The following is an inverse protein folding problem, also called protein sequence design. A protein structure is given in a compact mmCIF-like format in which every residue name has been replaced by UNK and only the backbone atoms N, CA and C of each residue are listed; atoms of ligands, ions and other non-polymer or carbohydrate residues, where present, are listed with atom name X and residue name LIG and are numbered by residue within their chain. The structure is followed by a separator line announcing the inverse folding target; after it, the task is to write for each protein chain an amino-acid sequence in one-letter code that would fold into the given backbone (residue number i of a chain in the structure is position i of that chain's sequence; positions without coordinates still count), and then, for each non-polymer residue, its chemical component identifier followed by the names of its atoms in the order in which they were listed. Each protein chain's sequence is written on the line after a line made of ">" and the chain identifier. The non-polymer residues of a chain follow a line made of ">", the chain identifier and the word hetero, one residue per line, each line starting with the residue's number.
data_IF_259698516850
#
_entry.id   IF_259698516850
#
_cell.length_a   1.000
_cell.length_b   1.000
_cell.length_c   1.000
_cell.angle_alpha   90.00
_cell.angle_beta   90.00
_cell.angle_gamma   90.00
#
_symmetry.space_group_name_H-M   'P 1'
#
loop_
_entity.id
_entity.type
_entity.pdbx_description
1 polymer ?
#
# COMPACT_ATOMS: atom_id res chain seq x y z
N UNK A 1 -17.41 -32.84 -0.38
CA UNK A 1 -16.30 -33.69 -1.01
C UNK A 1 -15.91 -33.93 0.90
N UNK A 2 -15.01 -35.11 1.35
CA UNK A 2 -14.50 -35.25 2.11
C UNK A 2 -12.60 -35.36 1.58
N UNK A 3 -11.74 -34.62 2.89
CA UNK A 3 -10.56 -33.86 2.48
C UNK A 3 -9.85 -35.30 1.25
N UNK A 4 -10.29 -36.65 1.65
CA UNK A 4 -9.53 -37.63 0.88
C UNK A 4 -9.91 -37.55 -0.38
N UNK A 5 -11.05 -37.02 -1.02
CA UNK A 5 -11.53 -36.73 -2.09
C UNK A 5 -10.93 -35.87 -2.90
N UNK A 6 -10.68 -34.94 -1.85
CA UNK A 6 -10.01 -33.68 -2.80
C UNK A 6 -8.63 -33.61 -2.73
N UNK A 7 -7.81 -34.15 -2.16
CA UNK A 7 -6.68 -34.87 -2.32
C UNK A 7 -6.54 -35.95 -3.55
N UNK A 8 -7.46 -37.02 -3.64
CA UNK A 8 -7.88 -37.67 -4.93
C UNK A 8 -7.86 -36.98 -6.11
N UNK A 9 -8.33 -35.97 -5.99
CA UNK A 9 -8.55 -35.35 -7.37
C UNK A 9 -7.57 -34.54 -7.57
N UNK A 10 -6.85 -33.36 -6.76
CA UNK A 10 -5.34 -32.87 -6.55
C UNK A 10 -4.45 -33.77 -7.45
N UNK A 11 -4.11 -35.35 -7.26
CA UNK A 11 -3.60 -36.08 -7.55
C UNK A 11 -3.59 -36.37 -9.18
N UNK A 12 -4.76 -36.75 -9.12
CA UNK A 12 -5.63 -36.72 -10.76
C UNK A 12 -4.81 -35.25 -11.41
N UNK A 13 -4.92 -34.15 -11.11
CA UNK A 13 -4.73 -32.89 -11.71
C UNK A 13 -3.58 -32.99 -12.15
N UNK A 14 -2.47 -33.27 -10.99
CA UNK A 14 -1.22 -33.12 -11.16
C UNK A 14 -0.66 -33.83 -11.75
N UNK A 15 -0.86 -35.08 -12.15
CA UNK A 15 -0.42 -36.25 -13.20
C UNK A 15 -0.57 -36.07 -14.56
N UNK A 16 -2.11 -35.51 -14.46
CA UNK A 16 -2.84 -35.31 -16.21
C UNK A 16 -2.49 -33.77 -16.45
N UNK A 17 -1.93 -32.60 -15.50
CA UNK A 17 -1.91 -31.45 -16.30
C UNK A 17 -3.15 -30.84 -16.03
N UNK A 18 -4.60 -31.31 -15.96
CA UNK A 18 -5.58 -31.30 -15.86
C UNK A 18 -6.37 -29.80 -15.41
N UNK A 19 -5.87 -28.65 -15.66
CA UNK A 19 -6.12 -27.09 -15.65
C UNK A 19 -5.66 -26.32 -16.70
N UNK A 20 -6.57 -25.30 -16.32
CA UNK A 20 -6.80 -24.50 -17.60
C UNK A 20 -6.30 -22.97 -16.86
N UNK A 21 -5.82 -21.73 -17.80
CA UNK A 21 -5.77 -20.64 -17.71
C UNK A 21 -6.35 -19.96 -18.23
N UNK A 22 -7.17 -18.91 -17.37
CA UNK A 22 -7.94 -17.95 -18.19
C UNK A 22 -7.31 -16.70 -18.03
N UNK A 23 -7.31 -15.91 -18.58
CA UNK A 23 -7.06 -14.68 -18.98
C UNK A 23 -7.46 -13.27 -18.72
N UNK A 24 -6.70 -12.54 -17.66
CA UNK A 24 -7.44 -11.05 -17.70
C UNK A 24 -6.48 -9.91 -18.53
N UNK A 25 -7.55 -8.89 -18.90
CA UNK A 25 -6.47 -8.11 -19.63
C UNK A 25 -6.49 -6.95 -18.78
N UNK A 26 -5.27 -6.17 -18.97
CA UNK A 26 -4.60 -4.87 -17.72
C UNK A 26 -4.56 -3.90 -19.10
N UNK A 27 -5.27 -2.72 -18.72
CA UNK A 27 -5.63 -1.64 -19.18
C UNK A 27 -4.53 -0.81 -18.92
N UNK A 28 -3.89 0.15 -19.98
CA UNK A 28 -3.11 1.71 -19.54
C UNK A 28 -4.42 2.45 -19.88
N UNK A 29 -4.61 3.65 -19.44
CA UNK A 29 -5.50 4.54 -20.19
C UNK A 29 -4.63 5.58 -21.12
N UNK A 30 -3.49 5.90 -20.45
CA UNK A 30 -3.03 6.89 -21.30
C UNK A 30 -2.28 6.15 -22.61
N UNK A 31 -1.55 4.98 -22.46
CA UNK A 31 -1.69 4.13 -23.99
C UNK A 31 -2.66 3.60 -24.76
N UNK A 32 -3.85 3.51 -23.92
CA UNK A 32 -5.33 3.24 -24.69
C UNK A 32 -5.29 2.07 -25.08
N UNK A 33 -4.43 1.17 -24.75
CA UNK A 33 -3.93 -0.36 -25.42
C UNK A 33 -3.94 -1.34 -24.10
N UNK A 34 -3.91 -2.61 -24.22
CA UNK A 34 -3.53 -3.67 -23.26
C UNK A 34 -2.34 -3.54 -23.12
N UNK A 35 -1.66 -3.73 -21.92
CA UNK A 35 -0.27 -3.45 -21.67
C UNK A 35 -0.08 -4.93 -20.85
N UNK A 36 -0.82 -5.91 -20.38
CA UNK A 36 -0.40 -7.15 -19.63
C UNK A 36 -1.95 -7.96 -19.85
N UNK A 37 -1.61 -9.08 -19.20
CA UNK A 37 -2.40 -9.99 -18.84
C UNK A 37 -2.12 -10.97 -17.50
N UNK A 38 -3.18 -11.05 -17.10
CA UNK A 38 -2.89 -11.87 -15.40
C UNK A 38 -3.48 -13.05 -16.07
N UNK A 39 -2.66 -14.33 -15.18
CA UNK A 39 -3.27 -15.74 -15.49
C UNK A 39 -3.71 -16.12 -14.50
N UNK A 40 -4.92 -16.26 -14.56
CA UNK A 40 -5.75 -17.02 -13.43
C UNK A 40 -6.19 -18.03 -13.39
N UNK A 41 -5.43 -19.17 -13.05
CA UNK A 41 -5.50 -20.74 -13.28
C UNK A 41 -6.79 -21.30 -12.77
N UNK A 42 -7.46 -22.58 -13.19
CA UNK A 42 -9.11 -22.88 -12.83
C UNK A 42 -8.95 -24.63 -12.82
N UNK A 43 -8.76 -25.43 -11.98
CA UNK A 43 -9.53 -26.79 -11.86
C UNK A 43 -10.35 -27.28 -12.84
N UNK A 44 -10.59 -28.50 -12.99
CA UNK A 44 -11.67 -28.97 -13.67
C UNK A 44 -12.76 -28.67 -13.68
N UNK A 45 -13.91 -27.98 -14.36
CA UNK A 45 -14.99 -27.36 -14.09
C UNK A 45 -15.96 -28.79 -13.37
N UNK A 46 -15.51 -29.54 -13.48
CA UNK A 46 -17.08 -31.04 -12.62
C UNK A 46 -16.21 -31.12 -11.28
N UNK A 47 -15.19 -30.56 -10.94
CA UNK A 47 -14.88 -31.01 -9.50
C UNK A 47 -14.97 -29.70 -8.43
N UNK A 48 -15.14 -29.87 -7.23
CA UNK A 48 -15.07 -28.61 -6.20
C UNK A 48 -13.51 -28.12 -6.46
N UNK A 49 -12.39 -28.29 -7.09
CA UNK A 49 -11.21 -28.01 -7.15
C UNK A 49 -10.89 -27.05 -8.72
N UNK A 50 -12.32 -26.76 -8.80
CA UNK A 50 -12.50 -25.69 -10.27
C UNK A 50 -12.07 -24.26 -9.56
N UNK A 51 -12.25 -24.12 -8.23
CA UNK A 51 -12.16 -22.64 -7.94
C UNK A 51 -10.48 -22.43 -7.58
N UNK A 52 -9.71 -21.50 -7.76
CA UNK A 52 -8.84 -21.67 -7.34
C UNK A 52 -8.22 -21.32 -5.90
N UNK A 53 -8.92 -21.19 -5.30
CA UNK A 53 -9.09 -21.08 -3.66
C UNK A 53 -8.75 -21.80 -3.32
N UNK A 54 -10.09 -23.31 -3.36
CA UNK A 54 -10.00 -24.58 -3.15
C UNK A 54 -8.71 -25.50 -3.32
N UNK A 55 -8.50 -25.46 -4.81
CA UNK A 55 -7.44 -25.80 -5.40
C UNK A 55 -5.97 -25.86 -4.90
N UNK A 56 -5.29 -24.40 -3.93
CA UNK A 56 -4.58 -24.19 -3.73
C UNK A 56 -4.42 -24.51 -2.26
N UNK A 57 -5.73 -24.03 -1.63
CA UNK A 57 -6.15 -25.10 -0.22
C UNK A 57 -5.59 -26.60 -0.22
N UNK A 58 -6.25 -27.09 -1.33
CA UNK A 58 -6.21 -28.39 -1.20
C UNK A 58 -4.23 -28.63 -1.43
N UNK A 59 -3.62 -28.19 -2.14
CA UNK A 59 -2.25 -28.48 -2.58
C UNK A 59 -1.72 -28.43 -1.40
N UNK A 60 -2.27 -27.42 -1.04
CA UNK A 60 -1.11 -26.85 0.64
C UNK A 60 -1.25 -28.04 1.86
N UNK A 61 -3.21 -28.35 1.94
CA UNK A 61 -3.25 -29.57 2.49
C UNK A 61 -1.88 -30.75 2.49
N UNK A 62 -1.90 -31.33 1.21
CA UNK A 62 -1.63 -32.45 0.46
C UNK A 62 -0.13 -31.69 0.43
N UNK A 63 0.40 -31.12 0.62
CA UNK A 63 2.65 -30.81 0.59
C UNK A 63 2.68 -30.46 -0.77
N UNK A 64 1.96 -30.34 -1.49
CA UNK A 64 2.04 -30.25 -3.28
C UNK A 64 1.97 -28.99 -3.74
N UNK A 65 2.18 -27.70 -3.29
CA UNK A 65 1.81 -26.43 -3.30
C UNK A 65 3.02 -25.94 -4.45
N UNK A 66 4.38 -26.49 -4.20
CA UNK A 66 5.22 -26.00 -5.56
C UNK A 66 5.24 -26.70 -6.79
N UNK A 67 4.69 -27.82 -6.69
CA UNK A 67 4.27 -28.31 -7.72
C UNK A 67 2.89 -28.26 -8.34
N UNK A 68 2.17 -27.86 -7.81
CA UNK A 68 1.02 -27.45 -8.63
C UNK A 68 1.11 -25.86 -8.92
N UNK A 69 1.76 -25.02 -8.33
CA UNK A 69 1.87 -23.80 -8.96
C UNK A 69 2.80 -23.54 -9.98
N UNK A 70 3.90 -24.57 -10.02
CA UNK A 70 4.70 -25.21 -11.28
C UNK A 70 4.00 -25.33 -12.54
N UNK A 71 2.90 -26.16 -12.16
CA UNK A 71 1.82 -26.72 -13.42
C UNK A 71 1.17 -25.29 -13.95
N UNK A 72 0.64 -24.59 -12.57
CA UNK A 72 0.06 -23.33 -13.12
C UNK A 72 0.65 -22.45 -14.29
N UNK A 73 2.45 -22.38 -13.81
CA UNK A 73 3.43 -21.29 -14.39
C UNK A 73 3.19 -21.80 -15.97
N UNK A 74 3.72 -23.14 -16.29
CA UNK A 74 3.92 -23.65 -17.13
C UNK A 74 2.25 -23.89 -18.24
N UNK A 75 1.38 -24.11 -17.72
CA UNK A 75 -0.02 -23.91 -18.28
C UNK A 75 0.01 -22.39 -19.10
N UNK A 76 0.01 -21.49 -18.01
CA UNK A 76 -0.12 -20.25 -18.19
C UNK A 76 0.92 -19.68 -19.35
N UNK A 77 2.39 -20.28 -19.49
CA UNK A 77 3.28 -19.33 -20.20
C UNK A 77 3.05 -19.86 -21.74
N UNK A 78 2.55 -21.81 -21.59
CA UNK A 78 2.62 -21.79 -23.13
C UNK A 78 0.66 -21.37 -23.46
N UNK A 79 -0.08 -21.57 -22.78
CA UNK A 79 -1.24 -20.71 -23.12
C UNK A 79 -0.91 -19.37 -23.68
N UNK A 80 -0.29 -18.77 -23.13
CA UNK A 80 -0.05 -17.02 -23.58
C UNK A 80 0.97 -17.12 -24.83
N UNK A 81 1.49 -17.76 -24.91
CA UNK A 81 2.68 -18.02 -26.33
C UNK A 81 1.52 -18.54 -27.23
N UNK A 82 0.61 -19.63 -27.31
CA UNK A 82 -0.04 -19.93 -28.10
C UNK A 82 -0.98 -19.18 -28.86
N UNK A 83 -2.30 -18.01 -27.39
CA UNK A 83 -2.73 -17.05 -27.97
C UNK A 83 -2.09 -15.89 -28.50
N UNK A 84 -0.36 -15.94 -28.46
CA UNK A 84 0.23 -14.21 -29.16
C UNK A 84 -0.33 -13.35 -28.22
N UNK A 85 -0.43 -13.54 -27.07
CA UNK A 85 -0.78 -12.37 -26.06
C UNK A 85 0.23 -11.80 -26.22
N UNK A 86 -0.04 -10.05 -25.96
CA UNK A 86 1.04 -9.11 -26.36
C UNK A 86 0.90 -8.39 -24.61
N UNK A 87 1.59 -7.43 -24.49
CA UNK A 87 2.08 -6.93 -22.96
C UNK A 87 2.75 -7.63 -22.04
N UNK A 88 2.73 -7.80 -20.75
CA UNK A 88 3.11 -8.19 -20.03
C UNK A 88 2.33 -9.40 -19.61
N UNK A 89 2.89 -10.91 -19.15
CA UNK A 89 2.71 -11.65 -18.21
C UNK A 89 2.70 -11.88 -17.06
N UNK A 90 1.28 -11.56 -16.05
CA UNK A 90 1.23 -11.51 -14.38
C UNK A 90 1.11 -13.03 -14.26
N UNK A 91 2.00 -13.40 -13.30
CA UNK A 91 1.94 -14.69 -12.29
C UNK A 91 1.51 -15.01 -11.00
N UNK A 92 0.64 -15.21 -10.57
CA UNK A 92 0.62 -15.62 -9.10
C UNK A 92 1.81 -16.27 -8.34
N UNK A 93 2.17 -16.13 -7.47
CA UNK A 93 3.25 -17.10 -6.67
C UNK A 93 2.80 -16.84 -4.88
N UNK A 94 2.99 -17.73 -4.22
CA UNK A 94 2.60 -17.86 -3.19
C UNK A 94 4.26 -17.71 -2.12
N UNK A 95 3.94 -17.01 -1.54
CA UNK A 95 5.32 -16.26 -0.79
C UNK A 95 6.18 -18.01 -0.48
N UNK A 96 4.91 -18.81 0.12
CA UNK A 96 5.72 -20.03 0.91
C UNK A 96 6.68 -20.88 0.28
N UNK A 97 6.07 -20.80 -1.18
CA UNK A 97 6.73 -21.72 -2.37
C UNK A 97 8.11 -20.58 -2.78
N UNK A 98 7.95 -19.63 -2.25
CA UNK A 98 9.44 -19.16 -2.62
C UNK A 98 10.45 -18.87 -1.77
N UNK A 99 10.01 -19.73 -0.72
CA UNK A 99 10.58 -19.33 0.45
C UNK A 99 10.99 -21.22 0.54
N UNK A 100 10.52 -21.94 0.25
CA UNK A 100 10.62 -23.26 0.23
C UNK A 100 12.13 -23.79 0.05
N UNK A 101 12.35 -24.51 0.37
CA UNK A 101 14.04 -24.76 0.73
C UNK A 101 14.15 -26.06 -0.40
N UNK A 102 13.48 -26.43 -1.18
CA UNK A 102 13.04 -27.38 -2.43
C UNK A 102 13.20 -26.52 -3.44
N UNK A 103 12.32 -25.46 -2.85
CA UNK A 103 11.93 -24.53 -4.63
C UNK A 103 13.58 -24.29 -5.06
N UNK A 104 13.64 -24.98 -6.49
CA UNK A 104 14.96 -24.28 -7.35
C UNK A 104 14.88 -23.20 -7.79
N UNK A 105 15.50 -22.55 -7.50
CA UNK A 105 15.63 -20.85 -8.16
C UNK A 105 15.85 -21.15 -9.94
N UNK A 106 15.46 -20.09 -10.43
CA UNK A 106 15.73 -20.39 -12.37
C UNK A 106 14.50 -21.48 -13.10
N UNK A 107 13.89 -22.24 -12.36
CA UNK A 107 12.60 -22.57 -13.12
C UNK A 107 12.42 -22.41 -13.25
N UNK A 108 11.48 -21.58 -12.82
CA UNK A 108 10.47 -20.20 -14.08
C UNK A 108 11.41 -19.91 -15.12
N UNK A 109 12.56 -19.29 -15.11
CA UNK A 109 13.31 -19.15 -16.11
C UNK A 109 13.82 -19.65 -17.44
N UNK A 110 13.91 -21.54 -17.01
CA UNK A 110 13.80 -22.27 -17.94
C UNK A 110 12.37 -22.55 -18.92
N UNK A 111 11.42 -22.73 -18.03
CA UNK A 111 10.19 -22.58 -18.58
C UNK A 111 10.21 -21.25 -19.55
N UNK A 112 10.31 -19.95 -19.44
CA UNK A 112 9.97 -18.81 -20.21
C UNK A 112 11.05 -18.86 -21.32
N UNK A 113 12.03 -19.79 -21.40
CA UNK A 113 13.12 -19.88 -22.49
C UNK A 113 12.25 -20.62 -23.28
N UNK A 114 12.07 -22.14 -22.97
CA UNK A 114 11.13 -22.89 -23.41
C UNK A 114 10.32 -22.63 -24.43
N UNK A 115 9.11 -21.55 -23.57
CA UNK A 115 8.17 -21.31 -24.94
C UNK A 115 8.79 -19.82 -25.49
N UNK A 116 9.95 -18.86 -25.18
CA UNK A 116 10.48 -17.84 -25.83
C UNK A 116 9.62 -16.60 -25.38
N UNK A 117 9.49 -16.82 -23.83
CA UNK A 117 9.13 -15.43 -23.46
C UNK A 117 10.43 -14.27 -22.78
N UNK A 118 10.60 -13.43 -22.96
CA UNK A 118 11.24 -12.40 -21.69
C UNK A 118 10.96 -12.42 -20.52
N UNK A 119 12.30 -12.75 -19.62
CA UNK A 119 11.63 -12.42 -18.25
C UNK A 119 11.20 -11.29 -18.10
N UNK A 120 11.61 -10.01 -18.62
CA UNK A 120 11.15 -8.84 -18.59
C UNK A 120 10.18 -8.29 -19.05
N UNK A 121 8.80 -9.32 -19.43
CA UNK A 121 7.89 -9.33 -19.95
C UNK A 121 7.03 -10.49 -18.86
N UNK A 122 7.43 -10.78 -17.90
CA UNK A 122 6.92 -11.08 -17.10
C UNK A 122 7.06 -10.91 -15.58
N UNK A 123 5.99 -10.50 -14.74
CA UNK A 123 5.44 -10.05 -13.45
C UNK A 123 5.02 -11.03 -12.69
N UNK A 124 5.57 -10.96 -11.34
CA UNK A 124 5.60 -11.95 -10.22
C UNK A 124 4.64 -10.82 -9.25
N UNK A 125 3.59 -11.88 -8.84
CA UNK A 125 2.45 -11.32 -8.32
C UNK A 125 2.48 -12.42 -7.23
N UNK A 126 2.46 -11.16 -5.64
CA UNK A 126 2.30 -11.51 -4.68
C UNK A 126 1.09 -11.25 -3.63
N UNK A 127 0.89 -12.74 -3.24
CA UNK A 127 -0.35 -12.01 -2.81
C UNK A 127 -0.11 -11.68 -0.59
N UNK A 128 -0.71 -10.43 -0.48
CA UNK A 128 -0.75 -10.27 1.14
C UNK A 128 -1.10 -11.18 1.87
N UNK A 129 -2.28 -12.04 1.78
CA UNK A 129 -2.95 -12.80 2.56
C UNK A 129 -2.34 -14.18 3.46
N UNK A 130 -0.86 -14.16 2.87
CA UNK A 130 0.09 -15.26 3.78
C UNK A 130 0.65 -14.40 4.62
N UNK A 131 0.89 -14.88 6.14
CA UNK A 131 1.92 -14.22 7.11
C UNK A 131 3.17 -14.77 6.25
N UNK A 132 3.72 -13.81 6.43
CA UNK A 132 5.04 -13.92 6.40
C UNK A 132 5.98 -14.00 7.20
N UNK A 133 6.69 -14.59 8.54
CA UNK A 133 7.20 -14.23 9.39
C UNK A 133 8.62 -14.03 8.59
N UNK A 134 9.36 -14.55 7.78
CA UNK A 134 10.33 -13.86 7.25
C UNK A 134 10.75 -13.45 5.99
N UNK A 135 10.39 -11.52 6.59
CA UNK A 135 10.39 -10.76 5.29
C UNK A 135 11.63 -10.47 5.10
N UNK A 136 12.65 -10.92 5.50
CA UNK A 136 14.19 -11.13 5.05
C UNK A 136 14.74 -11.60 3.99
N UNK A 137 14.03 -13.24 4.17
CA UNK A 137 14.48 -14.24 3.36
C UNK A 137 13.27 -13.87 2.29
N UNK A 138 11.90 -13.56 2.07
CA UNK A 138 11.70 -12.81 1.07
C UNK A 138 11.90 -11.96 0.41
N UNK A 139 12.32 -11.11 1.15
CA UNK A 139 13.43 -10.18 -0.06
C UNK A 139 14.73 -10.45 -0.58
N UNK A 140 15.04 -11.62 0.00
CA UNK A 140 16.33 -12.25 -0.80
C UNK A 140 15.85 -13.22 -2.18
N UNK A 141 14.81 -13.68 -1.78
CA UNK A 141 14.28 -14.03 -3.03
C UNK A 141 13.87 -13.01 -3.91
N UNK A 142 12.81 -12.45 -3.83
CA UNK A 142 12.90 -11.37 -4.50
C UNK A 142 14.05 -10.22 -5.29
N UNK A 143 15.08 -10.26 -4.66
CA UNK A 143 16.17 -9.40 -5.55
C UNK A 143 16.55 -11.03 -6.77
N UNK A 144 16.93 -12.06 -6.26
CA UNK A 144 16.80 -13.15 -6.90
C UNK A 144 15.86 -13.29 -8.12
N UNK A 145 14.74 -12.78 -8.23
CA UNK A 145 14.03 -12.90 -9.33
C UNK A 145 14.38 -11.35 -10.09
N UNK A 146 14.04 -10.63 -9.35
CA UNK A 146 14.89 -9.01 -10.33
C UNK A 146 16.16 -9.63 -10.71
N UNK A 147 17.34 -9.70 -10.25
CA UNK A 147 18.23 -10.13 -10.86
C UNK A 147 18.30 -11.30 -12.36
N UNK A 148 16.89 -11.88 -12.10
CA UNK A 148 16.92 -12.61 -13.67
C UNK A 148 16.27 -11.93 -14.51
N UNK A 149 15.72 -10.57 -14.45
CA UNK A 149 14.94 -9.39 -15.28
C UNK A 149 13.45 -9.31 -14.85
N UNK A 150 12.35 -10.35 -13.79
CA UNK A 150 11.08 -10.15 -13.31
C UNK A 150 10.83 -8.60 -12.74
N UNK A 151 9.79 -8.18 -13.03
CA UNK A 151 9.51 -7.44 -12.22
C UNK A 151 8.69 -8.06 -10.94
N UNK A 152 8.23 -7.39 -9.90
CA UNK A 152 7.21 -8.13 -8.72
C UNK A 152 6.30 -7.00 -8.69
N UNK A 153 5.05 -7.69 -8.21
CA UNK A 153 3.49 -7.03 -8.01
C UNK A 153 3.39 -7.52 -6.42
N UNK A 154 2.96 -6.15 -6.07
CA UNK A 154 2.16 -6.86 -4.47
C UNK A 154 0.22 -6.79 -5.00
N UNK A 155 0.16 -8.21 -4.86
CA UNK A 155 -1.35 -8.28 -4.97
C UNK A 155 -2.25 -7.95 -3.68
N UNK A 156 -3.73 -7.81 -4.03
CA UNK A 156 -4.59 -7.58 -2.93
C UNK A 156 -4.45 -6.19 -1.85
N UNK A 157 -3.63 -5.00 -1.97
CA UNK A 157 -3.50 -4.14 -1.55
C UNK A 157 -4.85 -3.96 -0.91
N UNK A 158 -4.73 -4.15 1.01
CA UNK A 158 -5.60 -3.09 1.57
C UNK A 158 -6.47 -4.55 2.14
N UNK A 159 -6.41 -5.49 1.36
CA UNK A 159 -7.37 -6.73 2.05
C UNK A 159 -6.74 -7.17 3.82
N UNK A 160 -5.79 -6.77 3.82
CA UNK A 160 -4.68 -7.53 5.73
C UNK A 160 -3.68 -6.44 6.06
N UNK A 161 -3.53 -6.91 7.29
CA UNK A 161 -2.43 -5.95 7.96
C UNK A 161 -1.22 -5.90 7.83
N UNK A 162 -0.75 -6.69 6.85
CA UNK A 162 0.38 -6.39 6.86
C UNK A 162 0.80 -5.31 5.03
N UNK A 163 0.20 -5.22 4.21
CA UNK A 163 0.28 -4.55 3.05
C UNK A 163 1.42 -3.25 2.85
N UNK A 164 0.77 -3.01 3.96
CA UNK A 164 2.56 -0.62 3.58
C UNK A 164 3.32 -1.34 3.84
N UNK A 165 3.36 -2.90 5.25
CA UNK A 165 4.87 -3.09 5.73
C UNK A 165 6.01 -4.20 4.32
N UNK A 166 4.79 -4.92 3.90
CA UNK A 166 5.48 -5.47 2.87
C UNK A 166 5.74 -4.88 1.34
N UNK A 167 5.21 -3.92 1.13
CA UNK A 167 5.33 -2.91 -0.02
C UNK A 167 7.04 -1.81 0.47
N UNK A 168 6.96 -1.66 1.97
CA UNK A 168 8.17 -0.80 2.44
C UNK A 168 9.18 -1.29 2.11
N UNK A 169 9.20 -2.71 2.18
CA UNK A 169 10.14 -3.33 2.46
C UNK A 169 10.88 -4.26 1.03
N UNK A 170 9.90 -4.77 0.67
CA UNK A 170 10.44 -5.59 -0.72
C UNK A 170 10.03 -4.27 -2.14
N UNK A 171 10.09 -3.33 -1.81
CA UNK A 171 10.06 -2.11 -2.99
C UNK A 171 9.49 -2.81 -4.07
N UNK A 172 8.34 -3.08 -4.26
CA UNK A 172 7.57 -3.90 -5.81
C UNK A 172 7.56 -2.68 -7.03
N UNK A 173 7.54 -3.13 -8.32
CA UNK A 173 7.08 -2.43 -9.12
C UNK A 173 6.21 -1.87 -9.56
N UNK A 174 4.77 -3.34 -8.70
CA UNK A 174 3.65 -2.98 -9.06
C UNK A 174 3.31 -3.06 -7.84
N UNK A 175 1.98 -2.19 -7.57
CA UNK A 175 0.77 -2.76 -6.72
C UNK A 175 -0.63 -2.12 -7.04
N UNK A 176 -0.98 -3.62 -6.72
CA UNK A 176 -2.63 -3.73 -7.29
C UNK A 176 -3.41 -3.52 -6.19
N UNK A 177 -4.37 -2.55 -6.66
CA UNK A 177 -5.72 -2.16 -5.49
C UNK A 177 -6.62 -2.76 -5.64
N UNK A 178 -7.19 -3.64 -4.03
CA UNK A 178 -7.99 -4.32 -4.08
C UNK A 178 -9.61 -3.89 -4.61
N UNK A 179 -10.28 -4.62 -5.43
CA UNK A 179 -11.84 -4.40 -5.34
C UNK A 179 -12.80 -3.64 -4.57
N UNK A 180 -12.06 -4.30 -3.45
CA UNK A 180 -13.07 -3.38 -2.47
C UNK A 180 -13.00 -2.26 -2.14
N UNK A 181 -11.85 -1.21 -2.47
CA UNK A 181 -11.29 0.04 -2.54
C UNK A 181 -11.93 0.76 -4.01
N UNK A 182 -12.30 -0.03 -4.65
CA UNK A 182 -12.68 0.30 -6.26
C UNK A 182 -14.29 0.49 -6.24
N UNK A 183 -14.93 -0.80 -5.85
CA UNK A 183 -16.44 -0.86 -5.77
C UNK A 183 -16.90 0.05 -5.35
N UNK A 184 -17.91 0.92 -5.72
CA UNK A 184 -18.44 2.21 -5.41
C UNK A 184 -18.09 3.31 -5.34
N UNK A 185 -16.39 3.62 -5.32
CA UNK A 185 -15.28 4.69 -5.39
C UNK A 185 -15.68 5.96 -5.91
N UNK A 186 -16.76 6.11 -6.98
CA UNK A 186 -17.60 7.08 -7.69
C UNK A 186 -18.67 8.07 -6.55
N UNK A 187 -19.02 6.88 -5.24
CA UNK A 187 -19.83 7.55 -4.30
C UNK A 187 -19.61 7.95 -2.84
N UNK A 188 -18.03 7.10 -2.56
CA UNK A 188 -17.43 7.08 -1.52
C UNK A 188 -16.25 7.72 -1.14
N UNK A 189 -16.44 8.35 -0.34
CA UNK A 189 -15.54 9.73 -0.14
C UNK A 189 -13.91 8.98 0.37
N UNK A 190 -14.29 8.39 1.25
CA UNK A 190 -13.16 7.25 2.01
C UNK A 190 -12.65 6.68 1.24
N UNK A 191 -13.16 5.85 0.38
CA UNK A 191 -12.58 5.26 -0.70
C UNK A 191 -11.63 5.63 -1.56
N UNK A 192 -12.30 6.98 -1.90
CA UNK A 192 -11.36 7.69 -2.47
C UNK A 192 -9.89 8.44 -1.74
N UNK A 193 -9.99 8.99 -0.97
CA UNK A 193 -9.44 9.28 0.23
C UNK A 193 -8.31 7.92 0.44
N UNK A 194 -8.19 6.98 0.56
CA UNK A 194 -7.49 6.15 0.44
C UNK A 194 -6.59 5.46 -0.51
N UNK A 195 -7.34 5.76 -1.89
CA UNK A 195 -6.94 5.42 -3.28
C UNK A 195 -5.58 6.49 -3.74
N UNK A 196 -6.26 7.90 -3.27
CA UNK A 196 -5.30 9.26 -3.16
C UNK A 196 -4.26 8.53 -2.62
N UNK A 197 -4.18 8.33 -1.19
CA UNK A 197 -3.00 8.11 0.11
C UNK A 197 -1.87 7.06 -1.04
N UNK A 198 -2.01 5.77 -1.24
CA UNK A 198 -1.33 4.94 -2.42
C UNK A 198 -1.05 5.20 -3.26
N UNK A 199 -1.85 6.65 -4.05
CA UNK A 199 -1.19 6.71 -5.65
C UNK A 199 0.20 7.81 -5.10
N UNK A 200 0.32 8.40 -3.79
CA UNK A 200 1.09 9.16 -3.62
C UNK A 200 2.23 8.41 -2.54
N UNK A 201 2.03 7.28 -2.42
CA UNK A 201 3.23 6.59 -1.56
C UNK A 201 3.68 6.06 -3.01
N UNK A 202 2.79 5.09 -3.64
CA UNK A 202 3.14 4.53 -5.35
C UNK A 202 5.06 5.65 -5.39
N UNK A 203 4.31 7.01 -6.02
CA UNK A 203 4.94 7.94 -6.55
C UNK A 203 6.08 8.31 -5.90
N UNK A 204 6.28 8.02 -4.94
CA UNK A 204 7.43 8.14 -3.85
C UNK A 204 8.38 6.83 -3.69
N UNK A 205 7.68 5.59 -4.01
CA UNK A 205 8.21 4.38 -4.05
C UNK A 205 8.83 3.97 -5.71
N UNK A 206 8.14 4.93 -6.22
CA UNK A 206 8.46 4.64 -7.74
C UNK A 206 7.41 3.44 -8.08
N UNK A 207 6.76 2.61 -7.55
CA UNK A 207 5.57 1.44 -8.21
C UNK A 207 4.64 2.30 -8.82
N UNK A 208 4.04 1.16 -10.00
CA UNK A 208 2.89 1.59 -11.05
C UNK A 208 1.41 0.59 -9.81
N UNK A 209 0.77 1.58 -9.89
CA UNK A 209 -0.63 1.21 -8.96
C UNK A 209 -1.55 0.82 -10.31
N UNK A 210 -1.82 -0.60 -10.19
CA UNK A 210 -2.72 -1.39 -10.74
C UNK A 210 -4.25 -1.06 -10.44
N UNK A 211 -5.47 -0.39 -10.37
CA UNK A 211 -6.75 -0.33 -9.36
C UNK A 211 -7.82 -1.70 -10.27
N UNK A 212 -7.90 -2.74 -9.41
CA UNK A 212 -8.70 -3.64 -9.63
C UNK A 212 -10.14 -3.56 -9.60
N UNK A 213 -11.00 -4.51 -10.52
CA UNK A 213 -12.38 -4.84 -10.18
C UNK A 213 -13.19 -4.09 -10.65
N UNK A 214 -12.50 -3.19 -11.54
CA UNK A 214 -13.54 -1.81 -12.14
C UNK A 214 -14.97 -2.38 -13.16
N UNK A 215 -15.92 -2.13 -12.40
CA UNK A 215 -17.34 -2.88 -13.27
C UNK A 215 -18.42 -1.66 -14.04
N UNK A 216 -18.11 -0.33 -13.51
CA UNK A 216 -18.43 0.68 -13.94
C UNK A 216 -17.86 1.60 -14.55
N UNK A 217 -18.17 2.11 -15.41
CA UNK A 217 -17.71 3.49 -15.96
C UNK A 217 -17.53 5.04 -14.83
N UNK A 218 -18.64 4.57 -14.03
CA UNK A 218 -18.35 6.35 -13.12
C UNK A 218 -16.90 5.66 -12.03
N UNK A 219 -16.65 4.68 -11.99
CA UNK A 219 -15.76 4.12 -11.37
C UNK A 219 -14.24 4.64 -11.89
N UNK A 220 -13.99 4.04 -12.90
CA UNK A 220 -13.26 4.14 -14.41
C UNK A 220 -12.65 5.82 -14.43
N UNK A 221 -14.02 6.93 -14.30
CA UNK A 221 -13.42 8.13 -14.35
C UNK A 221 -13.34 8.88 -13.55
N UNK A 222 -13.36 8.23 -12.01
CA UNK A 222 -12.97 8.69 -10.79
C UNK A 222 -11.25 8.04 -10.64
N UNK A 223 -11.18 7.22 -10.91
CA UNK A 223 -9.46 6.90 -11.02
C UNK A 223 -9.24 7.36 -12.16
N UNK A 224 -9.42 7.54 -13.25
CA UNK A 224 -8.95 8.37 -14.19
C UNK A 224 -8.38 9.99 -14.10
N UNK A 225 -9.37 10.42 -13.14
CA UNK A 225 -9.36 11.72 -13.25
C UNK A 225 -8.22 11.54 -11.28
N UNK A 226 -7.97 11.02 -10.25
CA UNK A 226 -7.18 10.67 -9.93
C UNK A 226 -5.53 10.23 -10.46
N UNK A 227 -5.61 10.21 -11.43
CA UNK A 227 -4.49 10.11 -12.42
C UNK A 227 -3.84 8.52 -11.73
N UNK A 228 -4.83 7.34 -11.80
CA UNK A 228 -4.33 6.13 -12.17
C UNK A 228 -4.00 5.29 -13.71
N UNK A 229 -3.21 5.15 -14.12
CA UNK A 229 -3.05 4.95 -15.93
C UNK A 229 -3.62 3.35 -15.85
N UNK A 230 -2.94 2.84 -14.66
CA UNK A 230 -3.04 0.91 -15.25
C UNK A 230 -4.26 0.51 -14.55
N UNK A 231 -4.98 -0.36 -15.16
CA UNK A 231 -6.78 -0.41 -14.94
C UNK A 231 -7.14 -2.23 -15.06
N UNK A 232 -7.70 -2.99 -14.10
CA UNK A 232 -8.63 -4.38 -14.19
C UNK A 232 -9.98 -4.21 -13.85
N UNK A 233 -10.31 -4.88 -14.57
CA UNK A 233 -11.74 -4.76 -13.96
C UNK A 233 -12.78 -5.42 -15.48
N UNK A 234 -14.17 -5.97 -14.84
CA UNK A 234 -15.22 -6.88 -15.95
C UNK A 234 -15.60 -5.73 -16.90
N UNK A 235 -15.26 -4.26 -16.45
CA UNK A 235 -16.05 -3.88 -17.59
C UNK A 235 -15.07 -3.80 -18.73
N UNK A 236 -13.44 -3.88 -18.71
CA UNK A 236 -12.62 -3.89 -19.62
C UNK A 236 -12.70 -5.54 -20.57
N UNK A 237 -12.98 -6.39 -19.55
CA UNK A 237 -13.25 -8.10 -20.02
C UNK A 237 -13.34 -8.78 -18.68
N UNK A 238 -13.96 -10.08 -19.08
CA UNK A 238 -13.78 -11.17 -17.93
C UNK A 238 -12.73 -11.78 -17.69
N UNK A 239 -11.74 -12.64 -16.98
CA UNK A 239 -11.17 -13.77 -17.48
C UNK A 239 -11.80 -14.94 -18.72
N UNK A 240 -11.23 -14.92 -19.30
CA UNK A 240 -11.49 -16.25 -20.38
C UNK A 240 -10.34 -16.43 -20.78
N UNK A 241 -10.27 -18.12 -21.37
CA UNK A 241 -9.65 -18.74 -22.13
C UNK A 241 -8.85 -18.20 -23.58
N UNK A 242 -9.32 -17.30 -23.85
CA UNK A 242 -9.17 -16.52 -25.56
C UNK A 242 -9.86 -15.03 -25.45
N UNK A 243 -9.36 -14.00 -24.59
CA UNK A 243 -9.42 -12.75 -23.91
C UNK A 243 -10.12 -11.71 -25.25
N UNK A 244 -10.60 -11.59 -25.21
CA UNK A 244 -11.43 -10.44 -26.35
C UNK A 244 -11.62 -9.25 -25.56
N UNK A 245 -10.81 -7.95 -25.63
CA UNK A 245 -10.82 -6.47 -25.23
C UNK A 245 -11.48 -5.76 -26.24
N UNK A 246 -12.72 -5.42 -26.14
CA UNK A 246 -13.03 -3.80 -26.69
C UNK A 246 -13.32 -2.80 -25.94
N UNK A 247 -12.06 -2.30 -25.96
CA UNK A 247 -11.14 -0.65 -25.56
C UNK A 247 -11.84 0.56 -25.89
N UNK A 248 -12.68 0.30 -27.17
CA UNK A 248 -13.19 1.86 -27.96
C UNK A 248 -13.98 2.52 -27.40
N UNK A 249 -14.96 1.39 -27.20
CA UNK A 249 -16.04 1.87 -26.35
C UNK A 249 -16.40 2.20 -24.64
N UNK A 250 -15.38 1.83 -24.30
CA UNK A 250 -14.90 1.81 -22.58
C UNK A 250 -14.32 3.07 -22.08
N UNK A 251 -13.13 3.60 -22.60
CA UNK A 251 -11.86 4.58 -21.96
C UNK A 251 -12.79 5.74 -22.27
N UNK A 252 -12.49 6.50 -21.07
CA UNK A 252 -12.89 7.89 -20.60
C UNK A 252 -12.36 8.35 -22.04
N UNK A 253 -13.25 9.94 -22.31
CA UNK A 253 -12.63 10.68 -23.33
C UNK A 253 -11.67 11.40 -22.75
N UNK A 254 -10.45 11.46 -23.16
CA UNK A 254 -8.77 11.84 -22.57
C UNK A 254 -9.52 13.69 -23.63
N UNK A 255 -10.14 14.72 -22.71
CA UNK A 255 -9.73 15.76 -22.63
C UNK A 255 -8.10 15.90 -22.24
N UNK A 256 -7.48 16.03 -23.03
CA UNK A 256 -6.28 16.51 -22.72
C UNK A 256 -6.01 17.84 -21.39
N UNK A 257 -5.77 17.28 -20.48
CA UNK A 257 -5.38 18.19 -19.15
C UNK A 257 -4.37 18.62 -19.02
N UNK A 258 -3.29 19.33 -20.33
CA UNK A 258 -2.30 19.90 -20.06
C UNK A 258 -2.80 21.27 -19.48
N UNK A 259 -2.26 20.98 -18.34
CA UNK A 259 -2.25 22.44 -17.00
C UNK A 259 -1.34 21.84 -16.21
N UNK A 260 -0.21 22.71 -15.50
CA UNK A 260 0.31 22.76 -14.42
C UNK A 260 -0.75 22.60 -13.34
N UNK A 261 -0.64 22.44 -12.53
CA UNK A 261 -1.29 22.99 -10.90
C UNK A 261 -0.59 23.70 -10.74
N UNK A 262 -1.28 25.11 -10.83
CA UNK A 262 -1.24 26.18 -10.25
C UNK A 262 -1.74 25.81 -8.25
N UNK A 263 -1.26 25.46 -7.67
CA UNK A 263 -1.24 25.30 -5.97
C UNK A 263 -0.94 26.93 -5.78
N UNK A 264 -2.65 27.30 -5.35
CA UNK A 264 -1.98 28.46 -3.95
C UNK A 264 -2.30 26.87 -2.38
N UNK A 265 -0.52 26.91 -2.45
CA UNK A 265 -0.28 26.17 -1.12
C UNK A 265 -1.02 26.78 -0.22
N UNK A 266 -2.07 26.26 0.36
CA UNK A 266 -2.03 26.64 1.78
C UNK A 266 -0.81 26.93 3.30
N UNK A 267 -1.35 28.33 3.75
CA UNK A 267 -0.29 29.03 4.60
C UNK A 267 -0.48 27.48 6.07
N UNK A 268 0.51 26.81 7.04
CA UNK A 268 0.32 25.83 8.31
C UNK A 268 -0.38 26.88 9.20
N UNK A 269 -0.15 28.14 8.68
CA UNK A 269 -1.34 28.80 9.82
C UNK A 269 -2.56 27.74 10.07
N UNK A 270 -3.02 27.64 8.96
CA UNK A 270 -4.17 26.24 10.04
C UNK A 270 -3.91 25.19 10.32
N UNK A 271 -2.71 24.49 10.53
CA UNK A 271 -2.68 23.37 11.28
C UNK A 271 -1.91 23.91 12.97
N UNK A 272 -1.87 25.13 12.94
CA UNK A 272 -1.13 25.67 14.32
C UNK A 272 -2.44 25.31 15.27
N UNK A 273 -1.86 24.28 16.14
CA UNK A 273 -2.31 24.44 17.46
C UNK A 273 -1.95 25.39 18.69
N UNK A 274 -2.37 26.55 18.83
CA UNK A 274 -1.73 27.55 19.90
C UNK A 274 -1.87 26.71 21.58
N UNK A 275 -0.92 26.11 21.87
CA UNK A 275 -0.43 25.00 22.76
C UNK A 275 0.52 25.56 23.74
N UNK A 276 0.35 25.91 24.78
CA UNK A 276 1.21 26.22 25.85
C UNK A 276 2.63 25.10 25.80
N UNK A 277 3.58 25.45 25.74
CA UNK A 277 5.08 24.87 25.73
C UNK A 277 5.66 24.79 27.13
N UNK A 278 6.86 24.37 27.32
CA UNK A 278 7.11 23.81 29.00
C UNK A 278 8.43 24.65 28.78
N UNK A 279 9.22 24.95 30.22
CA UNK A 279 10.86 24.53 30.00
C UNK A 279 11.20 23.82 30.42
N UNK A 280 12.38 23.76 30.01
CA UNK A 280 13.54 22.18 30.24
C UNK A 280 13.59 22.01 31.60
N UNK A 281 13.84 23.30 32.60
CA UNK A 281 14.15 23.60 33.67
C UNK A 281 12.77 23.22 34.43
N UNK A 282 11.96 23.29 34.06
CA UNK A 282 10.43 23.05 34.72
C UNK A 282 10.59 21.66 35.32
N UNK A 283 9.93 21.56 36.18
CA UNK A 283 9.61 20.18 37.31
C UNK A 283 8.88 19.38 36.76
N UNK A 284 8.68 18.18 36.69
CA UNK A 284 7.88 16.88 36.12
C UNK A 284 6.33 17.36 36.61
N UNK A 285 6.31 17.64 37.92
CA UNK A 285 5.09 17.92 38.45
C UNK A 285 4.15 19.11 37.66
N UNK A 286 4.40 20.38 37.30
CA UNK A 286 3.69 21.03 36.68
C UNK A 286 3.56 20.25 34.96
N UNK A 287 4.69 19.53 34.38
CA UNK A 287 3.95 18.99 33.41
C UNK A 287 2.43 18.09 33.11
N UNK A 288 2.47 17.65 34.56
CA UNK A 288 0.83 16.94 35.07
C UNK A 288 -0.13 17.02 34.83
N UNK A 289 -0.08 18.86 35.74
CA UNK A 289 -1.02 19.58 36.14
C UNK A 289 -1.25 20.00 34.55
N UNK A 290 -0.43 20.68 33.57
CA UNK A 290 -0.87 20.98 32.34
C UNK A 290 -1.50 19.74 31.12
N UNK A 291 -1.18 18.51 31.54
CA UNK A 291 -1.87 17.59 31.03
C UNK A 291 -3.36 17.02 31.51
N UNK A 292 -3.39 17.48 32.34
CA UNK A 292 -4.83 17.19 33.32
C UNK A 292 -5.97 18.30 32.62
N UNK A 293 -5.10 19.55 33.10
CA UNK A 293 -6.18 20.61 32.15
C UNK A 293 -6.56 20.55 30.55
N UNK A 294 -5.59 19.93 30.11
CA UNK A 294 -5.61 19.97 28.53
C UNK A 294 -5.60 18.11 28.31
N UNK A 295 -6.96 18.04 28.04
CA UNK A 295 -6.91 16.51 27.67
C UNK A 295 -7.00 15.98 26.55
N UNK A 296 -6.85 16.51 25.48
CA UNK A 296 -6.83 16.29 24.01
C UNK A 296 -5.15 16.38 23.71
N UNK A 297 -4.59 16.68 24.03
CA UNK A 297 -3.12 17.27 23.75
C UNK A 297 -2.12 16.00 24.45
N UNK A 298 -1.94 15.05 23.16
CA UNK A 298 -0.90 14.25 23.29
C UNK A 298 0.80 14.18 23.32
N UNK A 299 1.03 15.19 23.61
CA UNK A 299 2.51 15.74 23.38
C UNK A 299 2.59 17.26 23.72
N UNK A 300 3.64 17.71 24.75
CA UNK A 300 4.18 19.13 24.81
C UNK A 300 5.67 19.58 24.23
N UNK A 301 5.65 20.64 23.70
CA UNK A 301 7.09 21.27 23.28
C UNK A 301 7.89 21.56 24.58
N UNK A 302 8.97 21.63 24.83
CA UNK A 302 9.95 21.88 25.51
C UNK A 302 10.96 22.54 25.17
N UNK A 303 11.29 24.07 25.84
CA UNK A 303 11.73 25.03 25.28
C UNK A 303 12.94 25.25 26.66
N UNK A 304 14.15 26.02 25.49
CA UNK A 304 15.03 26.93 26.05
C UNK A 304 14.51 27.99 26.47
N UNK A 305 15.75 28.66 27.62
CA UNK A 305 15.60 30.27 27.79
C UNK A 305 15.30 30.69 26.30
N UNK A 306 15.79 31.12 25.35
CA UNK A 306 15.39 31.26 23.99
C UNK A 306 14.32 31.33 23.42
N UNK A 307 13.06 30.42 23.62
CA UNK A 307 12.38 29.93 23.14
C UNK A 307 12.35 29.08 22.11
N UNK A 308 13.22 28.58 22.17
CA UNK A 308 13.80 27.55 21.02
C UNK A 308 13.41 26.04 21.34
N UNK A 309 12.97 25.66 20.50
CA UNK A 309 12.43 24.12 21.00
C UNK A 309 13.91 23.28 21.10
N UNK A 310 13.48 22.36 21.89
CA UNK A 310 14.48 21.35 22.07
C UNK A 310 13.83 19.84 22.47
N UNK A 311 13.35 20.02 22.39
CA UNK A 311 12.31 18.30 22.97
C UNK A 311 11.06 18.47 22.72
N UNK A 312 10.45 17.23 22.83
CA UNK A 312 9.18 17.18 23.08
C UNK A 312 8.81 15.95 24.19
N UNK A 313 7.78 16.03 24.91
CA UNK A 313 6.98 15.09 26.17
C UNK A 313 5.68 14.67 25.60
N UNK A 314 5.77 13.09 25.13
CA UNK A 314 4.62 12.65 24.93
C UNK A 314 4.08 12.09 26.46
N UNK A 315 2.60 11.98 26.37
CA UNK A 315 1.48 11.92 27.54
C UNK A 315 2.09 9.99 27.55
N UNK A 316 2.17 9.57 26.51
CA UNK A 316 2.59 7.84 26.49
C UNK A 316 3.66 7.67 27.55
N UNK A 317 4.76 8.54 27.32
CA UNK A 317 5.98 8.54 27.94
C UNK A 317 5.57 8.88 29.56
N UNK A 318 4.84 9.92 29.36
CA UNK A 318 5.20 10.37 30.98
C UNK A 318 4.60 9.16 31.88
N UNK A 319 3.31 8.44 30.91
CA UNK A 319 1.91 7.39 32.17
C UNK A 319 3.22 6.43 32.19
N UNK A 320 3.73 6.00 31.13
CA UNK A 320 4.44 4.61 31.24
C UNK A 320 6.25 4.77 32.56
N UNK A 321 6.11 6.32 32.99
CA UNK A 321 7.04 6.56 33.90
C UNK A 321 6.43 6.76 35.27
N UNK A 322 5.06 6.75 35.54
CA UNK A 322 4.35 6.68 36.19
C UNK A 322 3.76 5.63 37.27
N UNK A 323 3.63 4.47 36.25
CA UNK A 323 3.23 3.26 36.49
C UNK A 323 4.58 2.33 36.91
N UNK A 324 5.72 3.04 38.05
CA UNK A 324 7.03 2.40 38.23
C UNK A 324 6.52 2.59 39.78
N UNK A 325 6.59 2.00 40.28
CA UNK A 325 6.47 1.82 42.31
C UNK A 325 7.36 3.19 42.98
N UNK A 326 6.39 4.03 43.46
CA UNK A 326 6.97 5.36 43.76
C UNK A 326 7.71 6.74 43.14
N UNK A 327 7.33 6.07 41.78
CA UNK A 327 7.53 7.28 40.40
C UNK A 327 7.16 9.01 40.85
N UNK A 328 5.74 8.98 41.24
CA UNK A 328 5.08 10.47 41.39
C UNK A 328 5.90 11.25 42.39
N UNK A 329 6.31 10.17 43.47
CA UNK A 329 7.48 11.16 44.10
C UNK A 329 8.94 11.35 44.11
N UNK A 330 9.12 10.40 43.36
CA UNK A 330 10.54 10.13 42.82
C UNK A 330 10.75 11.45 41.75
N UNK A 331 9.95 11.14 40.75
CA UNK A 331 9.83 12.22 39.50
C UNK A 331 9.29 13.11 39.56
N UNK A 332 8.44 14.07 40.31
CA UNK A 332 7.62 15.30 40.65
C UNK A 332 9.08 16.19 40.59
N UNK A 333 10.02 16.21 41.16
CA UNK A 333 10.47 17.14 41.21
C UNK A 333 12.01 17.44 40.47
N UNK A 334 12.17 16.50 39.44
CA UNK A 334 12.82 16.01 38.56
C UNK A 334 12.59 17.12 36.71
N UNK A 335 13.84 17.47 36.76
CA UNK A 335 13.69 18.38 35.48
C UNK A 335 13.44 17.67 34.32
N UNK A 336 12.14 18.11 33.28
CA UNK A 336 11.75 17.88 32.10
C UNK A 336 12.92 17.07 31.14
N UNK A 337 13.71 17.37 31.08
CA UNK A 337 15.13 16.79 30.23
C UNK A 337 15.33 15.45 30.66
N UNK A 338 14.65 14.90 31.70
CA UNK A 338 15.01 13.27 32.26
C UNK A 338 13.75 12.41 31.16
N UNK A 339 12.41 13.39 30.44
CA UNK A 339 11.12 12.58 30.00
C UNK A 339 11.41 12.38 28.41
N UNK A 340 12.09 13.99 28.53
CA UNK A 340 11.64 14.84 26.81
C UNK A 340 12.44 13.58 26.00
N UNK A 341 11.95 13.42 24.64
CA UNK A 341 12.95 13.24 23.52
C UNK A 341 13.31 14.29 22.69
N UNK A 342 14.76 14.01 22.40
CA UNK A 342 15.56 15.66 21.70
C UNK A 342 15.32 14.56 20.02
N UNK A 343 14.31 13.59 19.49
CA UNK A 343 14.38 13.27 18.64
C UNK A 343 13.08 14.10 17.90
N UNK A 344 12.71 14.88 17.67
CA UNK A 344 11.50 15.59 16.76
C UNK A 344 11.17 16.12 16.08
N UNK A 345 10.20 16.24 15.44
CA UNK A 345 10.22 16.77 14.31
C UNK A 345 9.34 18.50 14.13
N UNK A 346 10.88 19.48 13.87
CA UNK A 346 10.38 20.81 13.84
C UNK A 346 10.24 21.48 12.14
N UNK A 347 9.01 22.27 12.08
CA UNK A 347 8.54 22.85 11.44
C UNK A 347 8.57 24.12 11.37
N UNK A 348 8.96 25.16 10.22
CA UNK A 348 8.94 26.23 10.33
C UNK A 348 7.64 26.73 9.80
N UNK A 349 6.65 27.63 9.94
CA UNK A 349 5.40 28.28 9.49
C UNK A 349 5.58 28.50 8.07
N UNK A 350 6.21 29.01 7.11
CA UNK A 350 6.65 29.39 5.89
C UNK A 350 6.99 28.18 4.85
N UNK A 351 6.79 26.86 5.32
CA UNK A 351 7.40 25.50 4.39
C UNK A 351 6.09 24.97 3.98
N UNK A 352 6.27 24.51 2.84
CA UNK A 352 5.30 24.41 2.26
C UNK A 352 4.42 22.74 2.50
N UNK A 353 3.16 23.05 2.80
CA UNK A 353 2.22 21.65 3.18
C UNK A 353 2.99 20.00 2.22
N UNK A 354 3.20 20.47 1.64
CA UNK A 354 3.79 19.43 0.84
C UNK A 354 5.30 19.20 1.44
N UNK A 355 5.94 19.82 1.51
CA UNK A 355 7.31 19.95 2.58
C UNK A 355 6.79 18.67 3.62
N UNK A 356 5.86 19.26 5.07
CA UNK A 356 6.13 19.45 5.60
C UNK A 356 5.32 17.93 5.91
N UNK A 357 4.62 17.44 4.68
CA UNK A 357 4.16 15.71 4.54
C UNK A 357 5.04 15.08 4.04
N UNK A 358 5.83 15.61 3.61
CA UNK A 358 7.22 15.13 2.66
C UNK A 358 7.91 14.97 4.32
N UNK A 359 8.26 15.95 5.48
CA UNK A 359 9.02 15.23 6.53
C UNK A 359 8.54 14.61 7.13
N UNK A 360 7.35 14.17 7.29
CA UNK A 360 6.19 13.24 8.33
C UNK A 360 6.09 12.17 7.71
N UNK A 361 6.33 12.04 6.68
CA UNK A 361 6.16 10.37 6.27
C UNK A 361 7.37 10.17 5.96
N UNK A 362 8.82 10.71 6.00
CA UNK A 362 10.17 10.18 6.01
C UNK A 362 10.82 10.11 7.47
N UNK A 363 9.46 10.30 8.47
CA UNK A 363 9.92 9.76 10.29
C UNK A 363 9.79 8.01 10.69
N UNK A 364 10.70 7.69 11.21
CA UNK A 364 10.83 6.21 11.15
C UNK A 364 9.15 5.86 11.96
N UNK A 365 8.53 4.82 11.61
CA UNK A 365 7.49 4.45 11.31
C UNK A 365 6.83 3.88 12.67
N UNK A 366 7.77 4.17 14.13
CA UNK A 366 7.14 4.40 15.48
C UNK A 366 6.47 5.67 15.80
N UNK A 367 6.99 6.82 15.23
CA UNK A 367 7.11 8.30 15.00
C UNK A 367 5.65 8.89 13.89
N UNK A 368 5.40 8.29 13.21
CA UNK A 368 4.76 8.65 11.72
C UNK A 368 3.67 9.43 12.55
N UNK A 369 2.72 9.00 13.84
CA UNK A 369 1.32 9.29 13.95
C UNK A 369 2.02 10.73 15.37
N UNK A 370 3.22 11.06 15.23
CA UNK A 370 3.52 11.50 16.76
C UNK A 370 3.28 13.15 16.13
N UNK A 371 2.98 13.90 17.17
CA UNK A 371 2.95 15.38 16.73
C UNK A 371 4.36 16.03 16.69
N UNK A 372 4.15 17.32 16.04
CA UNK A 372 5.02 18.59 15.36
C UNK A 372 5.48 19.55 16.32
N UNK A 373 6.52 20.30 15.70
CA UNK A 373 6.38 21.63 16.67
C UNK A 373 6.27 22.54 15.37
N UNK A 374 5.63 23.50 15.76
CA UNK A 374 5.77 24.51 14.25
C UNK A 374 6.15 25.53 15.30
N UNK A 375 7.42 26.03 14.08
CA UNK A 375 8.41 27.52 14.82
C UNK A 375 8.15 28.72 13.96
N UNK A 376 8.16 29.76 14.17
CA UNK A 376 8.63 31.29 13.41
C UNK A 376 10.13 31.40 13.49
N UNK A 377 10.83 31.53 12.15
CA UNK A 377 12.72 32.11 13.04
C UNK A 377 12.75 31.11 13.95
N UNK A 378 12.39 29.72 13.52
CA UNK A 378 13.19 29.15 14.84
C UNK A 378 12.85 29.52 15.91
N UNK A 379 11.96 29.83 16.50
CA UNK A 379 11.28 30.16 17.41
C UNK A 379 9.74 29.69 17.67
N UNK A 380 9.43 28.87 18.96
CA UNK A 380 8.63 28.41 19.42
C UNK A 380 7.36 28.96 18.88
N UNK A 381 6.33 28.14 18.04
CA UNK A 381 4.61 29.50 17.73
C UNK A 381 3.91 28.24 18.48
N UNK A 382 3.65 26.78 17.92
CA UNK A 382 2.74 26.02 18.32
C UNK A 382 2.77 24.52 18.07
N UNK A 383 2.07 23.88 18.26
CA UNK A 383 2.08 22.24 17.63
C UNK A 383 1.39 22.42 16.50
N UNK A 384 1.98 21.03 16.11
CA UNK A 384 1.14 20.48 14.94
C UNK A 384 0.60 19.13 15.02
N UNK A 385 -0.59 18.54 14.48
CA UNK A 385 -0.82 17.30 14.97
C UNK A 385 -0.94 16.11 13.34
N UNK A 386 -0.54 15.46 13.17
CA UNK A 386 -0.96 14.72 11.73
C UNK A 386 -1.61 14.63 11.13
N UNK A 387 -2.21 14.22 12.28
CA UNK A 387 -4.36 14.26 11.57
C UNK A 387 -5.04 15.42 11.18
N UNK A 388 -4.62 16.66 11.65
CA UNK A 388 -4.88 18.16 11.12
C UNK A 388 -4.05 18.36 10.14
N UNK A 389 -2.78 18.08 9.80
CA UNK A 389 -2.13 17.75 8.32
C UNK A 389 -2.91 17.15 7.13
N UNK A 390 -3.28 15.72 7.71
CA UNK A 390 -4.24 14.65 6.67
C UNK A 390 -6.05 15.60 6.65
N UNK A 391 -6.26 15.84 7.86
CA UNK A 391 -7.29 17.21 7.74
C UNK A 391 -7.51 18.38 6.58
N UNK A 392 -6.30 19.30 6.34
CA UNK A 392 -6.03 19.79 5.74
C UNK A 392 -5.88 19.54 4.41
N UNK A 393 -5.24 18.37 4.21
CA UNK A 393 -5.22 18.31 2.97
C UNK A 393 -6.19 17.60 2.32
N UNK A 394 -7.23 17.25 3.03
CA UNK A 394 -8.28 16.96 2.53
C UNK A 394 -9.40 17.88 2.37
N UNK A 395 -9.47 18.72 3.00
CA UNK A 395 -10.67 19.84 2.60
C UNK A 395 -10.17 20.54 1.96
N UNK A 396 -8.39 20.93 1.50
CA UNK A 396 -7.92 21.81 -0.09
C UNK A 396 -8.63 21.26 -1.20
N UNK A 397 -9.03 19.66 -1.03
CA UNK A 397 -9.64 19.07 -2.47
C UNK A 397 -11.04 19.27 -2.44
N UNK A 398 -11.77 19.76 -1.94
CA UNK A 398 -13.74 20.11 -1.44
C UNK A 398 -13.29 21.03 -2.84
N UNK A 399 -13.71 21.18 -3.81
CA UNK A 399 -14.33 22.34 -4.40
C UNK A 399 -15.36 23.04 -3.50
N UNK A 400 -15.02 24.11 -3.21
CA UNK A 400 -16.35 25.25 -2.71
C UNK A 400 -17.19 25.37 -3.44
N UNK A 401 -18.54 24.75 -2.86
CA UNK A 401 -19.94 24.79 -3.28
C UNK A 401 -20.48 26.29 -3.14
N UNK A 402 -20.25 27.20 -3.87
CA UNK A 402 -20.58 28.59 -3.61
C UNK A 402 -22.37 28.51 -3.95
N UNK A 403 -23.01 28.25 -3.23
CA UNK A 403 -24.39 28.46 -3.55
C UNK A 403 -24.75 29.91 -3.90
N UNK A 404 -24.89 29.70 -4.97
CA UNK A 404 -26.00 30.57 -5.95
C UNK A 404 -27.30 30.67 -4.98
N UNK A 405 -27.68 31.46 -4.34
CA UNK A 405 -29.01 31.68 -3.57
C UNK A 405 -29.44 32.58 -5.14
N UNK A 406 -30.28 32.08 -6.20
CA UNK A 406 -31.54 33.34 -6.39
C UNK A 406 -32.43 32.17 -6.69
#
# INVERSE_FOLDING_TARGET
>A
MTVTEQLSTLDHILAHGDISSLFQPIISLSERSVVGHEALTRGPSDTSLHSPINLLAAARHGGRLDELEGLCRENACRRYRQLQLQGRLFLNASPETLLDASHKPGRTLKLLQQYGIPAEKVVIELTEQMPTDDLELLDTALHHYRSMGFSIALDDLGAGYSSLRMWSELRPDYVKIDRYFIDGIHRDAVKRRFVESILKIARTSQAQVIAEGIELPEELNVLADMGVDLVQGYLFGRPEETPCVDIAGVLPNTTQRDGPFNEESPDLSALLLKQPAVSITQPIAELLELFRQQADSNSVAVLNAMNTPVGIVHRSLLADALLRPCATELLARKPLRKLMSGDFLSVDVGQSLQEVSRLLTSRARQRIDEDFVITLNGHYHGMGRVIDVLKLITEMKSPKTTALIH
#
